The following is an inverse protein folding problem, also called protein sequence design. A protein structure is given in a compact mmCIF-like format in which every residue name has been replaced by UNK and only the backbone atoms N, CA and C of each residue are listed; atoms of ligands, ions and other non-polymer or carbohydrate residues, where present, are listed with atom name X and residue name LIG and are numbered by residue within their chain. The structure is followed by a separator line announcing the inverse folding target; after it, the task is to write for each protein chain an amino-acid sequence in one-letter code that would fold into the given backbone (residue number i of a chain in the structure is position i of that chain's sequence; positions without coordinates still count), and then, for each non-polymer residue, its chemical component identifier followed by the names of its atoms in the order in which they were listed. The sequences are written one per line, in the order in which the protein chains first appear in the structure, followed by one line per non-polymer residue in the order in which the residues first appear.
data_IF_023540600248
#
_entry.id   IF_023540600248
#
_cell.length_a   1.000
_cell.length_b   1.000
_cell.length_c   1.000
_cell.angle_alpha   90.00
_cell.angle_beta   90.00
_cell.angle_gamma   90.00
#
_symmetry.space_group_name_H-M   'P 1'
#
loop_
_entity.id
_entity.type
_entity.pdbx_description
1 polymer ?
#
# COMPACT_ATOMS: atom_id res chain seq x y z
N UNK A 1 -28.61 61.27 -43.89
CA UNK A 1 -29.04 60.44 -42.66
C UNK A 1 -28.20 61.08 -41.33
N UNK A 2 -28.17 61.22 -40.90
CA UNK A 2 -27.32 61.83 -39.02
C UNK A 2 -25.93 61.08 -38.91
N UNK A 3 -24.51 61.87 -38.89
CA UNK A 3 -24.31 62.91 -38.22
C UNK A 3 -23.75 61.87 -37.11
N UNK A 4 -22.56 62.32 -36.15
CA UNK A 4 -21.44 63.52 -35.72
C UNK A 4 -20.36 62.06 -35.47
N UNK A 5 -19.08 62.39 -35.86
CA UNK A 5 -17.78 63.51 -35.08
C UNK A 5 -17.31 62.81 -33.58
N UNK A 6 -16.88 62.51 -32.95
CA UNK A 6 -15.25 63.27 -32.96
C UNK A 6 -14.37 62.84 -31.52
N UNK A 7 -13.41 62.07 -32.03
CA UNK A 7 -11.84 63.19 -31.43
C UNK A 7 -12.26 63.68 -29.92
N UNK A 8 -11.22 63.21 -29.06
CA UNK A 8 -10.14 63.88 -28.99
C UNK A 8 -9.27 63.22 -27.87
N UNK A 9 -8.20 62.97 -27.40
CA UNK A 9 -7.17 63.36 -27.16
C UNK A 9 -6.87 62.48 -25.03
N UNK A 10 -6.14 62.49 -24.48
CA UNK A 10 -4.16 62.99 -24.77
C UNK A 10 -3.30 62.01 -23.82
N UNK A 11 -2.41 62.39 -24.77
CA UNK A 11 -0.77 62.50 -23.72
C UNK A 11 -0.27 60.88 -23.01
N UNK A 12 0.88 60.56 -23.24
CA UNK A 12 1.82 60.13 -22.10
C UNK A 12 2.44 60.40 -21.07
N UNK A 13 2.64 59.87 -20.08
CA UNK A 13 3.79 59.80 -19.99
C UNK A 13 4.63 58.71 -18.84
N UNK A 14 5.95 58.07 -19.27
CA UNK A 14 6.42 57.60 -18.23
C UNK A 14 6.28 57.87 -16.84
N UNK A 15 5.84 56.50 -15.89
CA UNK A 15 6.55 56.10 -14.65
C UNK A 15 6.71 55.03 -14.27
N UNK A 16 7.19 54.25 -13.47
CA UNK A 16 7.74 53.16 -12.62
C UNK A 16 6.97 53.05 -11.56
N UNK A 17 6.83 51.60 -11.31
CA UNK A 17 6.98 51.33 -9.90
C UNK A 17 7.12 49.35 -10.07
N UNK A 18 8.35 49.00 -9.63
CA UNK A 18 8.72 48.70 -8.09
C UNK A 18 7.93 48.39 -7.38
N UNK A 19 7.71 47.05 -7.51
CA UNK A 19 7.73 46.29 -5.93
C UNK A 19 8.54 45.43 -5.67
N UNK A 20 9.89 45.63 -5.60
CA UNK A 20 10.51 45.23 -4.56
C UNK A 20 10.74 43.28 -4.54
N UNK A 21 12.06 42.80 -5.33
CA UNK A 21 12.54 41.87 -5.11
C UNK A 21 12.75 41.73 -3.61
N UNK A 22 12.46 40.09 -3.06
CA UNK A 22 13.59 39.39 -1.74
C UNK A 22 13.58 38.71 -2.61
N UNK A 23 14.50 37.97 -3.31
CA UNK A 23 16.30 37.50 -2.77
C UNK A 23 16.11 36.10 -1.66
N UNK A 24 16.09 35.30 -2.79
CA UNK A 24 16.98 34.20 -2.15
C UNK A 24 17.73 33.58 -3.09
N UNK A 25 19.01 34.31 -2.62
CA UNK A 25 20.11 33.55 -3.17
C UNK A 25 20.31 32.73 -2.57
N UNK A 26 20.40 31.49 -3.33
CA UNK A 26 20.56 30.06 -3.25
C UNK A 26 22.16 30.16 -3.36
N UNK A 27 22.98 30.58 -2.23
CA UNK A 27 24.79 30.32 -2.24
C UNK A 27 24.63 28.93 -1.16
N UNK A 28 24.21 27.91 -2.17
CA UNK A 28 25.23 26.69 -1.75
C UNK A 28 26.81 26.62 -1.29
N UNK A 29 26.50 26.32 -0.21
CA UNK A 29 27.91 26.39 0.59
C UNK A 29 27.95 24.80 0.55
N UNK A 30 28.05 24.09 -0.18
CA UNK A 30 28.28 22.35 -0.14
C UNK A 30 29.13 22.06 0.78
N UNK A 31 29.96 22.43 1.29
CA UNK A 31 31.00 22.42 2.80
C UNK A 31 30.74 21.95 3.67
N UNK A 32 29.46 22.59 4.30
CA UNK A 32 29.14 22.35 6.11
C UNK A 32 27.99 21.66 6.31
N UNK A 33 27.14 20.76 5.36
CA UNK A 33 26.47 19.55 6.07
C UNK A 33 26.78 18.74 6.17
N UNK A 34 27.90 18.05 6.06
CA UNK A 34 28.21 16.53 5.87
C UNK A 34 29.35 16.14 7.04
N UNK A 35 30.11 16.57 7.91
CA UNK A 35 30.60 16.09 8.67
C UNK A 35 30.29 16.23 10.00
N UNK A 36 29.53 14.60 10.23
CA UNK A 36 30.13 14.02 11.26
C UNK A 36 29.40 12.30 11.25
N UNK A 37 29.93 11.58 10.84
CA UNK A 37 29.48 9.95 11.11
C UNK A 37 30.89 9.23 11.02
N UNK A 38 30.78 9.16 12.00
CA UNK A 38 32.60 8.18 12.85
C UNK A 38 31.99 6.78 13.54
N UNK A 39 31.78 5.92 12.75
CA UNK A 39 31.29 4.10 13.08
C UNK A 39 32.82 3.62 13.31
N UNK A 40 32.81 2.85 14.57
CA UNK A 40 33.97 1.86 14.70
C UNK A 40 33.02 0.69 14.67
N UNK A 41 33.91 -0.66 14.28
CA UNK A 41 33.30 -1.90 13.40
C UNK A 41 33.82 -2.66 14.34
N UNK A 42 33.05 -3.85 14.62
CA UNK A 42 33.79 -5.24 14.20
C UNK A 42 32.43 -6.31 13.73
N UNK A 43 32.89 -6.99 12.33
CA UNK A 43 32.40 -8.74 12.60
C UNK A 43 31.51 -9.06 12.36
N UNK A 44 31.08 -8.84 11.11
CA UNK A 44 30.09 -10.09 10.00
C UNK A 44 29.67 -11.96 10.56
N UNK A 45 28.18 -12.27 10.25
CA UNK A 45 28.16 -13.21 9.81
C UNK A 45 26.61 -13.12 9.38
N UNK A 46 26.21 -13.71 8.18
CA UNK A 46 25.26 -13.08 7.73
C UNK A 46 24.14 -14.23 7.70
N UNK A 47 22.46 -13.92 7.27
CA UNK A 47 21.93 -14.26 6.64
C UNK A 47 20.28 -13.40 6.21
N UNK A 48 19.46 -13.64 5.70
CA UNK A 48 18.70 -13.00 4.32
C UNK A 48 17.62 -12.63 4.98
N UNK A 49 16.60 -11.64 4.76
CA UNK A 49 15.34 -11.45 4.22
C UNK A 49 14.91 -10.21 3.70
N UNK A 50 13.81 -10.96 3.08
CA UNK A 50 13.23 -9.49 1.67
C UNK A 50 11.88 -8.87 2.18
N UNK A 51 11.78 -7.60 2.05
CA UNK A 51 11.10 -6.89 2.93
C UNK A 51 9.68 -6.57 1.89
N UNK A 52 8.31 -6.33 1.91
CA UNK A 52 7.67 -6.06 1.17
C UNK A 52 7.08 -4.36 1.49
N UNK A 53 7.56 -3.40 0.87
CA UNK A 53 6.88 -2.02 1.31
C UNK A 53 5.86 -1.26 0.34
N UNK A 54 4.93 -1.37 0.84
CA UNK A 54 3.79 -0.44 0.05
C UNK A 54 4.02 1.33 0.07
N UNK A 55 4.21 1.52 -0.48
CA UNK A 55 4.36 3.04 -1.01
C UNK A 55 3.49 3.96 -2.00
N UNK A 56 3.13 5.04 -2.02
CA UNK A 56 2.66 5.82 -2.87
C UNK A 56 3.15 6.57 -3.88
N UNK A 57 2.72 6.73 -4.93
CA UNK A 57 3.73 7.73 -5.99
C UNK A 57 2.72 9.26 -6.50
N UNK A 58 2.69 10.06 -5.83
CA UNK A 58 2.45 10.90 -6.84
C UNK A 58 0.90 11.18 -7.49
N UNK A 59 0.68 12.29 -6.74
CA UNK A 59 -0.99 13.35 -7.34
C UNK A 59 -1.30 14.32 -5.95
N UNK A 60 -1.31 15.15 -5.74
CA UNK A 60 -2.08 16.26 -5.30
C UNK A 60 -2.62 15.98 -4.04
N UNK A 61 -2.62 16.43 -2.71
CA UNK A 61 -2.84 16.62 -1.75
C UNK A 61 -4.90 16.87 -1.68
N UNK A 62 -5.28 16.06 -1.12
CA UNK A 62 -7.02 16.96 -0.37
C UNK A 62 -6.08 17.59 1.20
N UNK A 63 -6.31 19.15 1.12
CA UNK A 63 -6.09 19.09 2.32
C UNK A 63 -7.19 18.74 3.26
N UNK A 64 -7.67 17.36 4.09
CA UNK A 64 -8.57 16.63 5.26
C UNK A 64 -7.68 16.17 6.51
N UNK A 65 -7.78 16.81 7.85
CA UNK A 65 -7.51 16.41 8.59
C UNK A 65 -7.59 14.92 9.10
N UNK A 66 -6.31 13.98 9.18
CA UNK A 66 -5.90 12.99 10.15
C UNK A 66 -5.74 13.62 11.45
N UNK A 67 -6.80 13.44 11.98
CA UNK A 67 -6.44 13.22 13.51
C UNK A 67 -5.58 12.34 14.39
N UNK A 68 -4.36 12.71 14.12
CA UNK A 68 -3.76 11.71 14.88
C UNK A 68 -4.33 11.47 16.70
N UNK A 69 -4.83 10.82 17.11
CA UNK A 69 -4.84 10.02 18.23
C UNK A 69 -3.81 10.12 19.08
N UNK A 70 -3.40 11.11 19.54
CA UNK A 70 -2.43 11.27 20.67
C UNK A 70 -2.78 10.50 21.75
N UNK A 71 -1.72 9.22 21.42
CA UNK A 71 -1.75 8.44 23.22
C UNK A 71 -1.00 9.03 23.75
N UNK A 72 -1.08 9.40 25.23
CA UNK A 72 -0.29 9.63 26.01
C UNK A 72 0.58 8.92 26.78
N UNK A 73 1.80 9.29 26.58
CA UNK A 73 3.20 8.66 27.14
C UNK A 73 3.02 7.25 27.44
N UNK A 74 3.56 6.40 26.93
CA UNK A 74 4.27 5.04 27.53
C UNK A 74 5.74 5.67 26.53
N UNK A 75 6.47 5.63 27.48
CA UNK A 75 8.24 5.22 26.91
C UNK A 75 8.42 3.77 27.00
N UNK A 76 7.93 3.13 26.27
CA UNK A 76 8.37 2.21 25.90
C UNK A 76 9.56 1.67 24.59
N UNK A 77 10.83 2.06 25.17
CA UNK A 77 12.14 1.40 24.33
C UNK A 77 11.59 0.24 23.47
N UNK A 78 10.93 0.29 21.78
CA UNK A 78 11.23 -0.68 21.38
C UNK A 78 12.40 -1.16 21.46
N UNK A 79 12.68 -2.17 21.72
CA UNK A 79 14.35 -2.74 21.81
C UNK A 79 14.70 -3.35 20.47
N UNK A 80 15.15 -2.57 19.52
CA UNK A 80 15.26 -2.54 18.37
C UNK A 80 16.25 -4.26 17.84
N UNK A 81 15.65 -5.39 17.66
CA UNK A 81 16.54 -6.40 17.48
C UNK A 81 17.95 -6.04 16.65
N UNK A 82 18.90 -6.92 16.91
CA UNK A 82 20.39 -6.47 16.80
C UNK A 82 20.16 -6.77 14.96
N UNK A 83 19.66 -7.73 14.46
CA UNK A 83 19.22 -7.83 13.01
C UNK A 83 18.81 -5.98 11.85
N UNK A 84 17.70 -5.70 12.87
CA UNK A 84 17.15 -4.59 12.19
C UNK A 84 18.02 -3.26 12.58
N UNK A 85 18.62 -3.38 13.37
CA UNK A 85 19.46 -2.27 13.93
C UNK A 85 20.75 -2.46 12.69
N UNK A 86 21.67 -3.39 12.33
CA UNK A 86 22.59 -3.69 11.33
C UNK A 86 21.94 -3.37 10.34
N UNK A 87 20.95 -3.90 9.48
CA UNK A 87 20.29 -3.30 8.38
C UNK A 87 19.57 -2.03 8.35
N UNK A 88 19.30 -1.34 9.55
CA UNK A 88 19.35 -0.03 9.79
C UNK A 88 20.69 0.28 8.75
N UNK A 89 22.05 0.38 9.70
CA UNK A 89 23.50 0.86 9.53
C UNK A 89 23.31 0.68 7.87
N UNK A 90 23.83 -0.53 7.35
CA UNK A 90 23.89 -0.59 6.32
C UNK A 90 23.30 -0.33 4.80
N UNK A 91 22.03 0.43 5.65
CA UNK A 91 21.21 0.82 4.32
C UNK A 91 21.22 2.50 4.63
N UNK A 92 21.80 2.78 5.59
CA UNK A 92 22.24 4.50 6.20
C UNK A 92 23.29 4.56 5.06
N UNK A 93 24.62 3.75 5.33
CA UNK A 93 25.90 3.91 4.51
C UNK A 93 25.47 3.87 3.28
N UNK A 94 24.28 3.10 2.44
CA UNK A 94 24.28 3.11 1.34
C UNK A 94 23.40 4.12 0.42
N UNK A 95 22.55 4.95 1.58
CA UNK A 95 22.08 5.97 1.15
C UNK A 95 23.08 7.32 1.25
N UNK A 96 23.75 7.13 2.15
CA UNK A 96 25.08 8.50 2.15
C UNK A 96 25.82 8.03 0.96
N UNK A 97 26.62 6.93 0.45
CA UNK A 97 26.86 6.46 -0.90
C UNK A 97 26.08 7.07 -2.28
N UNK A 98 25.43 7.01 -2.13
CA UNK A 98 24.24 7.44 -3.22
C UNK A 98 24.06 9.13 -3.48
N UNK A 99 23.87 9.63 -2.08
CA UNK A 99 24.22 10.93 -1.90
C UNK A 99 25.80 11.64 -2.41
N UNK A 100 26.46 11.10 -1.78
CA UNK A 100 27.81 11.27 -2.12
C UNK A 100 27.82 11.28 -3.64
N UNK A 101 27.94 10.09 -4.24
CA UNK A 101 27.40 10.10 -6.30
C UNK A 101 26.78 11.31 -6.68
N UNK A 102 26.31 11.81 -6.28
CA UNK A 102 24.83 12.37 -6.72
C UNK A 102 26.04 13.65 -6.54
N UNK A 103 26.38 14.33 -5.23
CA UNK A 103 26.85 15.71 -5.34
C UNK A 103 28.29 15.74 -6.11
N UNK A 104 29.28 14.61 -6.52
CA UNK A 104 29.73 14.99 -7.69
C UNK A 104 29.74 14.93 -8.51
N UNK A 105 28.43 14.59 -9.11
CA UNK A 105 27.80 14.76 -10.58
C UNK A 105 27.40 15.63 -10.75
N UNK A 106 26.97 16.26 -9.43
CA UNK A 106 26.14 17.54 -9.55
C UNK A 106 27.16 18.50 -9.43
N UNK A 107 28.84 18.41 -8.51
CA UNK A 107 29.31 19.31 -8.73
C UNK A 107 30.25 19.26 -10.15
N UNK A 108 30.65 18.87 -10.71
CA UNK A 108 30.65 18.65 -12.41
C UNK A 108 29.98 19.37 -13.51
N UNK A 109 28.82 19.33 -12.99
CA UNK A 109 27.92 20.14 -13.95
C UNK A 109 28.17 21.28 -13.49
N UNK A 110 27.98 22.44 -14.36
CA UNK A 110 27.37 23.98 -14.24
C UNK A 110 26.76 24.21 -14.70
N UNK A 111 25.74 24.20 -13.29
CA UNK A 111 24.43 24.42 -13.26
C UNK A 111 23.97 25.88 -13.32
N UNK A 112 23.05 26.27 -13.83
CA UNK A 112 22.04 27.47 -13.70
C UNK A 112 21.12 27.14 -12.80
N UNK A 113 21.06 28.69 -12.34
CA UNK A 113 19.87 28.36 -10.70
C UNK A 113 18.34 27.73 -11.62
N UNK A 114 17.93 28.01 -13.00
CA UNK A 114 16.70 27.49 -13.10
C UNK A 114 16.73 25.76 -13.77
N UNK A 115 18.15 25.49 -13.61
CA UNK A 115 17.97 24.01 -13.99
C UNK A 115 18.15 23.17 -12.98
N UNK A 116 18.39 23.97 -11.77
CA UNK A 116 18.64 23.18 -11.06
C UNK A 116 17.97 21.83 -10.57
N UNK A 117 16.78 22.30 -10.10
CA UNK A 117 15.74 20.54 -9.53
C UNK A 117 15.64 19.80 -10.78
N UNK A 118 15.64 20.22 -12.53
CA UNK A 118 15.93 19.17 -13.15
C UNK A 118 17.28 18.09 -13.29
N UNK A 119 18.66 18.90 -12.66
CA UNK A 119 19.82 17.96 -12.50
C UNK A 119 19.69 17.35 -11.52
N UNK A 120 19.14 17.39 -10.46
CA UNK A 120 19.08 16.65 -9.32
C UNK A 120 18.13 15.11 -9.73
N UNK A 121 16.93 15.62 -10.16
CA UNK A 121 16.27 14.44 -11.03
C UNK A 121 17.06 13.89 -11.67
N UNK A 122 17.22 14.05 -12.64
CA UNK A 122 18.35 13.50 -13.94
C UNK A 122 19.43 12.67 -13.44
N UNK A 123 19.77 13.14 -11.82
CA UNK A 123 21.41 12.65 -11.28
C UNK A 123 20.70 11.45 -10.72
N UNK A 124 19.48 11.90 -9.92
CA UNK A 124 18.86 10.66 -8.80
C UNK A 124 18.84 10.07 -9.70
N UNK A 125 17.93 9.18 -10.88
CA UNK A 125 18.04 8.83 -11.80
C UNK A 125 18.67 7.82 -12.50
N UNK A 126 19.96 8.89 -12.53
CA UNK A 126 21.24 7.92 -13.31
C UNK A 126 21.90 7.28 -12.38
N UNK A 127 21.94 7.35 -10.68
CA UNK A 127 22.98 7.02 -9.93
C UNK A 127 22.23 6.28 -9.23
N UNK A 128 20.62 6.31 -9.22
CA UNK A 128 19.94 5.04 -8.24
C UNK A 128 20.07 3.73 -10.17
N UNK A 129 19.64 4.23 -10.70
CA UNK A 129 19.49 3.04 -11.86
C UNK A 129 20.41 2.14 -12.27
N UNK A 130 21.59 3.08 -11.36
CA UNK A 130 23.22 2.07 -11.67
C UNK A 130 23.43 0.97 -10.10
N UNK A 131 22.54 1.12 -9.42
CA UNK A 131 22.48 0.65 -8.15
C UNK A 131 21.30 0.30 -7.74
N UNK A 132 20.39 -0.24 -8.37
CA UNK A 132 19.19 -0.23 -7.66
C UNK A 132 19.04 -1.54 -7.40
N UNK A 133 19.79 -2.59 -8.40
CA UNK A 133 19.97 -4.45 -8.49
C UNK A 133 20.60 -4.62 -7.38
N UNK A 134 21.54 -3.75 -6.89
CA UNK A 134 22.31 -3.77 -5.57
C UNK A 134 22.08 -3.50 -4.45
N UNK A 135 20.95 -2.56 -4.56
CA UNK A 135 20.42 -2.09 -2.83
C UNK A 135 19.81 -2.96 -2.37
N UNK A 136 20.03 -3.66 -1.24
CA UNK A 136 19.91 -3.94 0.13
C UNK A 136 18.73 -3.79 1.00
N UNK A 137 17.90 -4.99 1.26
CA UNK A 137 16.19 -4.39 2.11
C UNK A 137 16.22 -3.56 3.19
N UNK A 138 17.22 -2.96 3.45
CA UNK A 138 17.74 -1.76 4.23
C UNK A 138 17.71 -0.21 4.37
N UNK A 139 17.81 -0.06 2.59
CA UNK A 139 18.26 0.99 2.11
C UNK A 139 17.10 1.85 2.27
N UNK A 140 15.57 1.38 2.18
CA UNK A 140 14.41 1.64 2.11
C UNK A 140 14.30 2.11 3.48
N UNK A 141 14.68 1.72 4.82
CA UNK A 141 13.88 1.67 5.72
C UNK A 141 14.90 2.48 6.52
N UNK A 142 15.98 3.13 6.13
CA UNK A 142 17.35 4.11 6.57
C UNK A 142 16.84 5.28 5.85
N UNK A 143 15.89 5.23 4.43
CA UNK A 143 15.83 6.45 3.86
C UNK A 143 14.97 6.86 4.65
N UNK A 144 13.69 6.16 5.03
CA UNK A 144 12.63 6.69 5.52
C UNK A 144 12.75 7.25 6.99
N UNK A 145 14.03 6.38 7.92
CA UNK A 145 14.33 6.63 9.37
C UNK A 145 15.37 8.06 9.23
N UNK A 146 15.76 8.79 7.92
CA UNK A 146 16.36 10.03 7.93
C UNK A 146 15.10 10.97 6.88
N UNK A 147 14.49 10.80 6.76
CA UNK A 147 13.31 11.67 6.20
C UNK A 147 12.37 11.88 7.73
N UNK A 148 12.66 11.31 8.68
CA UNK A 148 11.39 11.58 9.96
C UNK A 148 12.49 12.23 10.47
N UNK A 149 13.75 11.76 10.48
CA UNK A 149 14.88 12.74 11.02
C UNK A 149 15.07 14.27 11.17
N UNK A 150 14.61 14.29 9.75
CA UNK A 150 14.53 15.77 8.68
C UNK A 150 13.32 16.20 9.26
N UNK A 151 12.49 15.48 9.25
CA UNK A 151 10.80 16.21 9.54
C UNK A 151 11.16 16.67 11.37
N UNK A 152 11.62 15.85 12.27
CA UNK A 152 12.07 16.12 13.50
C UNK A 152 12.94 17.60 13.63
N UNK A 153 13.87 17.48 12.57
CA UNK A 153 15.02 18.26 12.46
C UNK A 153 14.54 19.90 12.07
N UNK A 154 13.16 19.82 11.87
CA UNK A 154 12.29 21.07 11.01
C UNK A 154 13.14 21.20 9.47
N UNK A 155 13.89 20.39 9.07
CA UNK A 155 14.82 20.71 7.71
C UNK A 155 14.19 20.20 6.61
N UNK A 156 13.36 21.38 6.17
CA UNK A 156 12.44 21.05 4.90
C UNK A 156 13.20 20.83 3.36
N UNK A 157 14.74 21.32 3.24
CA UNK A 157 14.81 20.97 2.01
C UNK A 157 15.65 19.54 2.42
N UNK A 158 16.47 18.93 3.31
CA UNK A 158 16.64 17.79 3.16
C UNK A 158 15.65 16.87 3.30
N UNK A 159 14.59 16.95 3.78
CA UNK A 159 13.36 16.58 3.79
C UNK A 159 12.42 16.32 2.10
N UNK A 160 12.67 17.21 1.61
CA UNK A 160 12.33 16.84 0.33
C UNK A 160 13.21 16.44 -0.76
N UNK A 161 14.30 16.80 -0.53
CA UNK A 161 15.58 16.20 -0.80
C UNK A 161 15.98 14.29 -1.30
N UNK A 162 15.16 13.78 0.03
CA UNK A 162 15.14 12.71 0.58
C UNK A 162 14.10 11.82 -0.39
N UNK A 163 12.80 12.51 -0.18
CA UNK A 163 11.53 12.11 -0.46
C UNK A 163 11.30 12.02 -2.26
N UNK A 164 12.23 12.91 -3.34
CA UNK A 164 12.95 12.62 -4.31
C UNK A 164 13.62 11.58 -4.72
N UNK A 165 14.69 11.19 -3.97
CA UNK A 165 15.14 9.88 -3.62
C UNK A 165 14.41 8.99 -3.56
N UNK A 166 13.44 8.77 -2.58
CA UNK A 166 12.57 8.03 -2.14
C UNK A 166 11.92 7.37 -3.43
N UNK A 167 11.11 8.46 -3.79
CA UNK A 167 9.89 8.57 -5.11
C UNK A 167 10.99 7.93 -6.68
N UNK A 168 12.30 8.39 -6.74
CA UNK A 168 13.06 7.69 -7.66
C UNK A 168 13.42 6.30 -7.46
N UNK A 169 13.75 6.10 -6.71
CA UNK A 169 13.93 4.54 -6.42
C UNK A 169 12.39 3.54 -6.39
N UNK A 170 11.28 4.17 -5.92
CA UNK A 170 10.30 3.24 -6.17
C UNK A 170 9.78 2.83 -7.60
N UNK A 171 10.30 4.46 -8.19
CA UNK A 171 9.70 4.04 -10.04
C UNK A 171 10.50 3.94 -10.53
N UNK A 172 11.76 3.43 -10.14
CA UNK A 172 12.38 2.43 -10.96
C UNK A 172 12.33 0.80 -10.56
N UNK A 173 12.28 0.75 -9.67
CA UNK A 173 11.73 -0.81 -8.92
C UNK A 173 10.59 -1.24 -9.48
N UNK A 174 9.24 -0.02 -9.69
CA UNK A 174 7.97 -0.28 -10.23
C UNK A 174 8.20 -0.38 -11.73
N UNK A 175 9.18 0.01 -12.59
CA UNK A 175 9.83 -0.59 -14.05
C UNK A 175 10.30 -1.58 -13.96
N UNK A 176 10.72 -2.40 -13.48
CA UNK A 176 11.38 -3.58 -13.17
C UNK A 176 10.29 -4.69 -13.30
N UNK A 177 9.07 -4.20 -11.98
CA UNK A 177 8.60 -5.33 -11.92
C UNK A 177 7.78 -5.99 -13.35
N UNK A 178 7.22 -7.11 -13.25
CA UNK A 178 6.78 -7.82 -14.44
C UNK A 178 5.03 -7.02 -14.81
N UNK A 179 4.76 -6.69 -16.14
CA UNK A 179 3.35 -6.38 -16.40
C UNK A 179 2.40 -6.59 -15.31
N UNK A 180 2.28 -7.84 -14.76
CA UNK A 180 1.10 -7.93 -13.46
C UNK A 180 1.00 -7.50 -12.57
N UNK A 181 2.22 -7.31 -12.16
CA UNK A 181 2.52 -6.86 -10.53
C UNK A 181 2.52 -5.01 -10.75
N UNK A 182 2.67 -4.28 -11.62
CA UNK A 182 2.75 -2.84 -12.03
C UNK A 182 1.13 -2.67 -12.08
N UNK A 183 0.42 -3.47 -12.91
CA UNK A 183 -1.09 -3.81 -12.98
C UNK A 183 -2.07 -3.28 -12.11
N UNK A 184 -1.57 -4.13 -10.77
CA UNK A 184 -1.92 -4.08 -9.18
C UNK A 184 -1.36 -3.15 -8.75
N UNK A 185 -0.35 -2.40 -8.82
CA UNK A 185 -0.40 -1.69 -7.88
C UNK A 185 -0.96 -0.38 -8.26
N UNK A 186 -1.40 -0.25 -9.64
CA UNK A 186 -2.16 0.99 -10.45
C UNK A 186 -3.72 0.31 -9.92
N UNK A 187 -4.10 -0.70 -9.82
CA UNK A 187 -5.48 -0.76 -9.42
C UNK A 187 -5.72 -0.65 -7.68
N UNK A 188 -4.99 -0.66 -7.39
CA UNK A 188 -5.31 -0.18 -5.67
C UNK A 188 -4.90 1.32 -5.57
N UNK A 189 -4.60 1.93 -6.67
CA UNK A 189 -4.73 2.82 -6.69
C UNK A 189 -5.98 4.02 -7.06
N UNK A 190 -6.73 2.82 -7.55
CA UNK A 190 -8.08 3.18 -8.58
C UNK A 190 -9.01 2.88 -7.94
N UNK A 191 -9.96 4.15 -7.01
CA UNK A 191 -11.02 3.98 -5.91
C UNK A 191 -12.35 3.32 -6.75
N UNK A 192 -12.34 3.44 -7.98
CA UNK A 192 -14.01 3.56 -8.06
C UNK A 192 -13.47 2.29 -9.29
N UNK A 193 -14.88 1.55 -9.35
CA UNK A 193 -15.11 0.44 -10.00
C UNK A 193 -15.14 -0.01 -11.33
N UNK A 194 -15.45 1.27 -11.74
CA UNK A 194 -15.72 1.00 -12.99
C UNK A 194 -14.66 1.51 -13.94
N UNK A 195 -13.93 2.62 -13.24
CA UNK A 195 -12.37 2.53 -13.44
C UNK A 195 -12.01 1.42 -13.44
N UNK A 196 -11.77 0.45 -12.19
CA UNK A 196 -10.71 -0.67 -12.23
C UNK A 196 -11.09 -1.51 -13.62
N UNK A 197 -12.43 -1.47 -14.30
CA UNK A 197 -13.01 -2.54 -15.07
C UNK A 197 -12.63 -1.55 -16.22
N UNK A 198 -12.62 -0.90 -16.51
CA UNK A 198 -11.65 -0.08 -17.75
C UNK A 198 -10.86 -0.18 -17.74
N UNK A 199 -9.77 0.07 -17.11
CA UNK A 199 -8.10 -0.64 -16.47
C UNK A 199 -7.91 -2.19 -16.83
N UNK A 200 -8.58 -2.74 -16.26
CA UNK A 200 -8.55 -4.39 -16.51
C UNK A 200 -8.81 -4.38 -17.93
N UNK A 201 -9.67 -3.82 -18.72
CA UNK A 201 -9.99 -4.52 -19.88
C UNK A 201 -9.32 -3.66 -21.30
N UNK A 202 -8.55 -2.50 -20.72
CA UNK A 202 -7.29 -1.74 -21.32
C UNK A 202 -6.11 -2.98 -21.25
N UNK A 203 -5.50 -3.30 -20.02
CA UNK A 203 -4.33 -4.49 -19.56
C UNK A 203 -4.85 -5.65 -20.50
N UNK A 204 -6.14 -6.64 -20.63
CA UNK A 204 -6.25 -7.37 -21.34
C UNK A 204 -5.94 -7.49 -22.57
N UNK A 205 -6.73 -6.50 -23.27
CA UNK A 205 -6.24 -5.89 -24.36
C UNK A 205 -4.84 -5.69 -25.11
N UNK A 206 -4.09 -5.73 -24.42
CA UNK A 206 -2.80 -5.42 -24.69
C UNK A 206 -2.30 -3.98 -24.43
N UNK A 207 -3.05 -3.51 -23.45
CA UNK A 207 -2.31 -2.52 -22.47
C UNK A 207 -2.74 -0.86 -23.45
N UNK A 208 -2.04 0.23 -23.70
CA UNK A 208 -2.07 1.38 -24.36
C UNK A 208 -2.39 2.73 -22.79
N UNK A 209 -2.54 4.10 -23.52
CA UNK A 209 -3.19 4.93 -22.43
C UNK A 209 -4.65 5.19 -22.01
N UNK A 210 -4.46 4.86 -20.36
CA UNK A 210 -5.27 5.34 -19.54
C UNK A 210 -5.21 6.65 -18.52
N UNK A 211 -6.70 7.31 -18.66
CA UNK A 211 -6.55 8.41 -17.90
C UNK A 211 -7.03 8.14 -16.47
N UNK A 212 -7.27 8.98 -15.72
CA UNK A 212 -7.10 8.57 -14.34
C UNK A 212 -8.19 9.49 -13.67
N UNK A 213 -8.82 9.32 -13.24
CA UNK A 213 -9.80 10.11 -12.08
C UNK A 213 -9.37 11.35 -12.47
N UNK A 214 -8.11 11.75 -12.07
CA UNK A 214 -7.05 12.68 -11.78
C UNK A 214 -6.62 13.49 -12.94
N UNK A 215 -7.39 13.09 -14.87
CA UNK A 215 -6.92 13.32 -15.72
C UNK A 215 -5.52 13.01 -15.72
N UNK A 216 -4.68 12.20 -15.01
CA UNK A 216 -3.04 11.61 -15.31
C UNK A 216 -3.35 10.34 -16.21
N UNK A 217 -2.47 10.91 -17.84
CA UNK A 217 -2.36 10.06 -18.38
C UNK A 217 -1.44 8.98 -18.30
N UNK A 218 -1.59 7.45 -18.05
CA UNK A 218 -0.64 6.88 -17.74
C UNK A 218 -0.64 5.30 -18.27
N UNK A 219 1.04 5.13 -19.38
CA UNK A 219 0.71 3.96 -20.03
C UNK A 219 0.59 2.87 -19.37
N UNK A 220 -0.51 1.93 -19.72
CA UNK A 220 -0.67 0.77 -19.30
C UNK A 220 -0.02 0.02 -19.78
N UNK A 221 0.77 -1.65 -19.25
CA UNK A 221 1.12 -2.43 -19.64
C UNK A 221 0.48 -3.74 -20.11
N UNK A 222 0.42 -4.22 -21.13
CA UNK A 222 -0.16 -5.85 -21.24
C UNK A 222 -0.03 -6.73 -20.57
N UNK A 223 -0.78 -7.37 -19.72
CA UNK A 223 -1.19 -8.49 -18.86
C UNK A 223 -2.28 -9.40 -19.04
N UNK A 224 -2.34 -10.94 -19.09
CA UNK A 224 -3.37 -11.77 -18.55
C UNK A 224 -4.07 -11.36 -17.64
N UNK A 225 -5.12 -11.43 -17.50
CA UNK A 225 -6.04 -11.40 -16.54
C UNK A 225 -6.44 -12.74 -15.21
N UNK A 226 -5.89 -13.28 -15.61
CA UNK A 226 -5.61 -15.06 -15.20
C UNK A 226 -4.15 -14.30 -13.95
N UNK A 227 -3.12 -14.08 -14.70
CA UNK A 227 -1.49 -13.80 -13.93
C UNK A 227 -2.12 -12.79 -12.81
N UNK A 228 -2.91 -11.55 -13.22
CA UNK A 228 -3.35 -10.65 -12.03
C UNK A 228 -4.26 -11.12 -11.22
N UNK A 229 -5.31 -12.19 -11.79
CA UNK A 229 -5.67 -12.49 -10.41
C UNK A 229 -4.75 -13.53 -9.62
N UNK A 230 -3.98 -14.16 -9.86
CA UNK A 230 -3.01 -14.85 -9.15
C UNK A 230 -2.33 -14.37 -8.52
N UNK A 231 -1.70 -13.56 -9.18
CA UNK A 231 -0.65 -12.71 -8.11
C UNK A 231 -1.14 -12.09 -7.25
N UNK A 232 -2.31 -11.52 -7.25
CA UNK A 232 -2.97 -10.95 -6.74
C UNK A 232 -3.68 -11.81 -5.33
N UNK A 233 -4.09 -12.87 -5.51
CA UNK A 233 -4.49 -14.26 -5.04
C UNK A 233 -2.81 -14.46 -3.94
N UNK A 234 -2.02 -14.99 -4.23
CA UNK A 234 -0.39 -14.73 -3.57
C UNK A 234 0.06 -13.56 -2.81
N UNK A 235 -0.26 -12.68 -3.05
CA UNK A 235 -0.09 -11.55 -2.58
C UNK A 235 -1.11 -11.36 -0.92
N UNK A 236 -1.78 -12.10 -1.14
CA UNK A 236 -3.30 -12.12 -0.21
C UNK A 236 -3.29 -13.21 0.70
N UNK A 237 -2.70 -14.22 0.30
CA UNK A 237 -2.23 -15.59 0.83
C UNK A 237 -0.99 -14.97 1.84
N UNK A 238 0.19 -14.23 1.20
CA UNK A 238 1.27 -14.35 2.26
C UNK A 238 0.67 -13.36 3.53
N UNK A 239 -0.22 -12.27 3.27
CA UNK A 239 -1.01 -11.18 4.04
C UNK A 239 -1.68 -12.15 5.13
N UNK A 240 -2.66 -12.95 4.43
CA UNK A 240 -3.91 -13.45 5.68
C UNK A 240 -2.69 -15.07 6.31
N UNK A 241 -1.96 -15.36 5.71
CA UNK A 241 -1.04 -16.72 6.86
C UNK A 241 -0.59 -15.66 7.85
N UNK A 242 -0.44 -14.83 7.95
CA UNK A 242 0.13 -14.18 9.34
C UNK A 242 -0.43 -13.70 10.58
N UNK A 243 -0.33 -13.68 11.41
CA UNK A 243 -1.00 -14.06 12.89
C UNK A 243 -1.52 -12.57 12.90
N UNK A 244 -1.10 -11.26 12.38
CA UNK A 244 -1.68 -10.25 12.55
C UNK A 244 -1.25 -9.68 10.99
N UNK A 245 -2.33 -8.60 10.62
CA UNK A 245 -2.45 -8.01 9.03
C UNK A 245 -1.92 -7.15 9.10
N UNK A 246 -1.25 -6.46 8.53
CA UNK A 246 -0.03 -5.40 8.46
C UNK A 246 -0.98 -3.96 7.82
N UNK A 247 -1.62 -4.36 6.88
CA UNK A 247 -2.61 -3.67 6.17
C UNK A 247 -3.48 -3.81 6.05
N UNK A 248 -5.10 -3.50 6.60
CA UNK A 248 -6.16 -3.98 6.30
C UNK A 248 -6.84 -3.57 4.88
N UNK A 249 -6.45 -1.88 4.58
CA UNK A 249 -6.82 -1.10 3.19
C UNK A 249 -6.51 -1.58 2.21
N UNK A 250 -5.33 -2.52 1.97
CA UNK A 250 -4.39 -2.83 0.85
C UNK A 250 -5.21 -4.29 1.19
N UNK A 251 -5.07 -5.13 2.15
CA UNK A 251 -5.91 -5.96 1.86
C UNK A 251 -7.63 -5.90 1.44
N UNK A 252 -7.88 -5.14 1.44
CA UNK A 252 -9.65 -5.27 0.55
C UNK A 252 -8.94 -4.75 -0.36
N UNK A 253 -8.70 -3.63 -0.78
CA UNK A 253 -7.96 -3.32 -1.93
C UNK A 253 -7.64 -4.67 -2.85
N UNK A 254 -6.64 -5.75 -2.57
CA UNK A 254 -6.30 -6.97 -3.05
C UNK A 254 -7.17 -8.05 -3.67
N UNK A 255 -8.02 -7.95 -2.29
CA UNK A 255 -9.43 -9.18 -2.28
C UNK A 255 -10.31 -8.30 -3.90
N UNK A 256 -10.38 -7.23 -3.76
CA UNK A 256 -11.56 -6.42 -4.97
C UNK A 256 -10.92 -6.80 -6.10
N UNK A 257 -9.30 -6.08 -6.17
CA UNK A 257 -8.58 -6.51 -7.31
C UNK A 257 -9.06 -8.00 -8.31
N UNK A 258 -8.61 -9.04 -6.94
CA UNK A 258 -8.69 -10.37 -7.66
C UNK A 258 -10.34 -11.01 -7.99
N UNK A 259 -11.21 -10.77 -7.31
CA UNK A 259 -12.22 -11.09 -7.24
C UNK A 259 -13.04 -10.04 -9.09
N UNK A 260 -12.53 -8.63 -9.54
CA UNK A 260 -12.69 -8.26 -10.37
C UNK A 260 -12.05 -8.84 -11.68
N UNK A 261 -10.63 -9.55 -10.85
CA UNK A 261 -10.07 -10.13 -12.71
C UNK A 261 -10.80 -11.17 -12.65
N UNK A 262 -11.22 -12.12 -11.68
CA UNK A 262 -12.00 -13.64 -12.17
C UNK A 262 -13.17 -13.30 -12.70
N UNK A 263 -14.05 -12.51 -12.25
CA UNK A 263 -15.21 -11.92 -13.06
C UNK A 263 -15.40 -11.47 -14.31
N UNK A 264 -14.25 -10.89 -14.70
CA UNK A 264 -13.98 -10.54 -16.26
C UNK A 264 -13.50 -11.92 -17.16
N UNK A 265 -12.98 -12.72 -16.24
CA UNK A 265 -12.63 -14.13 -17.25
C UNK A 265 -13.84 -14.85 -17.63
N UNK A 266 -15.03 -14.66 -17.20
CA UNK A 266 -16.30 -14.95 -16.94
C UNK A 266 -16.43 -16.31 -16.49
N UNK A 267 -15.60 -16.13 -14.94
CA UNK A 267 -15.77 -17.45 -14.16
C UNK A 267 -16.50 -17.41 -13.55
N UNK A 268 -16.98 -16.08 -12.92
CA UNK A 268 -18.04 -15.86 -11.68
C UNK A 268 -17.40 -17.09 -10.02
N UNK A 269 -18.58 -16.77 -9.40
CA UNK A 269 -18.26 -17.26 -7.83
C UNK A 269 -17.44 -18.75 -8.46
N UNK A 270 -18.61 -20.12 -8.98
CA UNK A 270 -18.26 -20.97 -9.07
C UNK A 270 -16.77 -21.28 -10.21
N UNK A 271 -16.37 -20.26 -10.94
CA UNK A 271 -14.94 -20.86 -11.48
C UNK A 271 -14.30 -21.68 -10.88
N UNK A 272 -14.04 -23.00 -11.22
CA UNK A 272 -13.21 -24.23 -10.45
C UNK A 272 -12.11 -23.85 -11.02
N UNK A 273 -11.22 -22.83 -11.68
CA UNK A 273 -10.22 -22.05 -11.74
C UNK A 273 -9.85 -21.24 -10.14
N UNK A 274 -10.59 -21.01 -9.58
CA UNK A 274 -10.80 -20.00 -8.77
C UNK A 274 -10.42 -20.79 -7.60
N UNK A 275 -10.36 -22.44 -7.22
CA UNK A 275 -10.02 -23.08 -6.00
C UNK A 275 -8.24 -23.30 -5.63
N UNK A 276 -8.20 -22.57 -4.49
CA UNK A 276 -7.13 -22.44 -3.68
C UNK A 276 -6.82 -24.06 -3.76
N UNK A 277 -7.19 -25.19 -3.51
CA UNK A 277 -7.10 -26.42 -3.72
C UNK A 277 -7.49 -26.77 -1.90
N UNK A 278 -8.02 -26.05 -0.70
CA UNK A 278 -8.17 -26.55 -0.06
C UNK A 278 -9.14 -27.72 0.17
N UNK A 279 -8.31 -28.71 0.60
CA UNK A 279 -8.85 -29.93 1.16
C UNK A 279 -9.78 -30.03 2.11
N UNK A 280 -9.73 -29.21 3.60
CA UNK A 280 -10.23 -28.77 4.52
C UNK A 280 -10.60 -27.17 4.85
N UNK A 281 -12.15 -27.01 4.99
CA UNK A 281 -12.48 -25.62 5.06
C UNK A 281 -11.93 -24.63 6.42
N UNK A 282 -11.39 -24.19 6.40
CA UNK A 282 -10.95 -23.15 7.58
C UNK A 282 -11.93 -22.85 8.77
N UNK A 283 -11.74 -23.83 9.64
CA UNK A 283 -12.77 -23.86 10.90
C UNK A 283 -13.41 -22.41 11.54
N UNK A 284 -12.61 -21.39 11.49
CA UNK A 284 -12.84 -20.07 12.31
C UNK A 284 -14.06 -19.39 10.92
N UNK A 285 -13.75 -20.11 9.48
CA UNK A 285 -14.83 -18.67 8.32
C UNK A 285 -15.95 -19.62 8.55
N UNK A 286 -16.10 -21.21 8.69
CA UNK A 286 -17.55 -21.83 8.59
C UNK A 286 -17.98 -21.49 10.04
N UNK A 287 -17.37 -21.37 11.34
CA UNK A 287 -18.06 -21.11 12.25
C UNK A 287 -18.70 -19.52 11.70
N UNK A 288 -18.29 -18.70 11.59
CA UNK A 288 -18.82 -17.16 11.07
C UNK A 288 -19.48 -17.58 10.44
N UNK A 289 -19.30 -18.38 8.86
CA UNK A 289 -20.35 -18.05 8.27
C UNK A 289 -21.73 -19.13 8.75
N UNK A 290 -21.80 -20.23 9.83
CA UNK A 290 -23.04 -20.61 10.31
C UNK A 290 -23.42 -19.79 11.07
N UNK A 291 -22.76 -19.03 12.06
CA UNK A 291 -23.66 -17.58 12.44
C UNK A 291 -24.22 -16.37 11.61
N UNK A 292 -23.44 -16.13 10.76
CA UNK A 292 -24.28 -15.43 9.33
C UNK A 292 -25.69 -16.31 8.70
N UNK A 293 -25.72 -17.21 9.01
CA UNK A 293 -26.54 -18.24 7.63
C UNK A 293 -27.75 -18.00 8.71
N UNK A 294 -27.45 -18.45 10.32
CA UNK A 294 -28.72 -18.86 11.57
C UNK A 294 -29.48 -17.29 11.56
N UNK A 295 -29.30 -16.47 11.24
CA UNK A 295 -29.84 -15.02 11.03
C UNK A 295 -30.20 -14.36 10.00
N UNK A 296 -31.58 -13.95 9.68
CA UNK A 296 -32.23 -13.51 8.48
C UNK A 296 -31.26 -12.07 8.16
N UNK A 297 -31.00 -12.14 6.69
CA UNK A 297 -30.51 -10.56 5.50
C UNK A 297 -30.41 -9.58 6.10
N UNK A 298 -30.18 -8.90 6.63
CA UNK A 298 -30.57 -7.18 6.98
C UNK A 298 -28.94 -6.53 7.66
N UNK A 299 -29.15 -5.35 8.38
CA UNK A 299 -28.39 -4.96 8.88
C UNK A 299 -27.43 -5.50 9.67
N UNK A 300 -27.97 -5.95 10.67
CA UNK A 300 -27.47 -6.55 11.90
C UNK A 300 -26.13 -7.62 11.29
N UNK A 301 -26.46 -8.47 10.03
CA UNK A 301 -25.20 -9.21 9.51
C UNK A 301 -24.72 -8.68 8.86
N UNK A 302 -25.07 -7.46 8.06
CA UNK A 302 -24.53 -6.48 7.22
C UNK A 302 -23.23 -5.92 8.39
N UNK A 303 -23.37 -5.72 9.50
CA UNK A 303 -22.53 -5.04 10.58
C UNK A 303 -21.18 -5.70 11.65
N UNK A 304 -21.99 -6.71 11.56
CA UNK A 304 -21.11 -8.40 11.71
C UNK A 304 -20.09 -8.49 10.38
N UNK A 305 -20.45 -8.38 9.53
CA UNK A 305 -19.46 -8.47 8.07
C UNK A 305 -18.58 -7.27 8.08
N UNK A 306 -19.19 -6.03 8.55
CA UNK A 306 -18.17 -4.66 8.68
C UNK A 306 -17.44 -5.18 9.51
N UNK A 307 -17.78 -5.64 10.85
CA UNK A 307 -16.93 -5.70 12.26
C UNK A 307 -15.68 -6.78 11.67
N UNK A 308 -15.93 -8.08 10.76
CA UNK A 308 -14.92 -8.72 10.53
C UNK A 308 -14.05 -8.27 9.89
N UNK A 309 -14.56 -7.46 8.72
CA UNK A 309 -13.53 -6.92 7.60
C UNK A 309 -12.71 -5.87 8.23
N UNK A 310 -12.71 -5.16 9.45
CA UNK A 310 -12.44 -4.04 9.97
C UNK A 310 -10.94 -4.57 11.13
N UNK A 311 -11.44 -5.81 11.57
CA UNK A 311 -10.53 -6.52 12.38
C UNK A 311 -11.16 -6.87 13.75
N UNK A 312 -12.48 -6.69 13.98
CA UNK A 312 -13.12 -6.89 15.37
C UNK A 312 -13.89 -7.55 15.44
N UNK A 313 -13.75 -8.47 16.39
CA UNK A 313 -14.89 -9.78 17.06
C UNK A 313 -13.88 -11.03 16.26
N UNK A 314 -14.79 -11.82 15.42
CA UNK A 314 -13.89 -12.83 14.44
C UNK A 314 -13.09 -12.94 13.85
N UNK A 315 -12.87 -11.48 13.47
CA UNK A 315 -11.41 -10.69 12.58
C UNK A 315 -10.59 -10.37 13.41
N UNK A 316 -10.74 -10.38 14.45
CA UNK A 316 -9.70 -9.37 15.39
C UNK A 316 -8.16 -10.79 15.12
N UNK A 317 -7.46 -9.89 15.12
CA UNK A 317 -5.48 -10.39 15.56
C UNK A 317 -5.25 -10.20 16.76
N UNK A 318 -4.87 -11.99 16.20
CA UNK A 318 -4.19 -12.33 17.61
C UNK A 318 -3.22 -11.30 18.39
N UNK A 319 -3.28 -10.53 19.35
CA UNK A 319 -2.05 -9.77 20.27
C UNK A 319 -1.52 -11.34 20.73
N UNK A 320 -0.32 -10.90 20.74
CA UNK A 320 0.93 -11.64 21.49
C UNK A 320 0.71 -11.22 23.19
N UNK A 321 0.48 -10.50 23.38
CA UNK A 321 0.29 -9.37 25.06
C UNK A 321 -0.71 -10.35 25.99
N UNK A 322 -1.01 -11.53 25.79
CA UNK A 322 -2.25 -11.94 26.11
C UNK A 322 -2.71 -13.55 26.62
N UNK A 323 -1.17 -14.46 26.96
CA UNK A 323 -1.24 -14.92 27.73
C UNK A 323 -1.73 -14.49 29.11
N UNK A 324 -2.65 -14.17 29.35
CA UNK A 324 -3.20 -14.17 30.72
C UNK A 324 -3.33 -15.73 30.94
N UNK A 325 -2.57 -16.16 31.73
CA UNK A 325 -2.44 -17.51 32.49
C UNK A 325 -3.66 -17.24 33.60
N UNK A 326 -4.07 -17.72 34.21
CA UNK A 326 -5.53 -18.24 35.21
C UNK A 326 -4.09 -18.34 36.07
N UNK A 327 -4.35 -18.63 37.56
CA UNK A 327 -3.57 -18.83 39.07
C UNK A 327 -2.95 -20.62 38.69
N UNK A 328 -3.44 -21.24 38.07
CA UNK A 328 -3.45 -22.83 37.84
C UNK A 328 -2.00 -22.61 36.49
N UNK A 329 -2.11 -21.80 36.10
CA UNK A 329 -1.10 -22.19 34.38
C UNK A 329 -2.04 -22.75 33.15
N UNK A 330 -2.71 -22.54 32.94
CA UNK A 330 -4.04 -22.81 31.56
C UNK A 330 -3.99 -21.39 30.85
N UNK A 331 -4.07 -22.01 29.75
CA UNK A 331 -4.62 -20.36 28.78
C UNK A 331 -5.75 -20.22 28.74
N UNK A 332 -6.07 -19.15 29.15
CA UNK A 332 -7.82 -18.58 28.93
C UNK A 332 -8.19 -18.65 27.60
N UNK A 333 -9.09 -19.40 27.71
CA UNK A 333 -9.78 -19.82 26.27
C UNK A 333 -11.27 -18.80 26.06
N UNK A 334 -10.74 -17.68 25.49
CA UNK A 334 -12.32 -16.59 24.81
C UNK A 334 -12.84 -17.75 23.83
N UNK A 335 -13.88 -18.63 23.66
CA UNK A 335 -14.37 -19.10 23.17
C UNK A 335 -16.15 -20.06 23.45
N UNK A 336 -16.82 -19.48 23.37
CA UNK A 336 -18.07 -20.34 23.72
C UNK A 336 -18.23 -21.78 23.87
N UNK A 337 -18.32 -22.77 24.64
CA UNK A 337 -18.43 -24.36 24.49
C UNK A 337 -18.35 -25.31 23.65
N UNK A 338 -16.60 -25.80 23.99
CA UNK A 338 -16.86 -27.12 23.74
C UNK A 338 -15.97 -27.74 22.78
N UNK A 339 -15.46 -27.23 22.11
CA UNK A 339 -14.82 -27.80 21.19
C UNK A 339 -13.13 -27.50 21.10
N UNK A 340 -12.45 -28.07 21.69
CA UNK A 340 -10.94 -28.20 22.08
C UNK A 340 -9.76 -28.32 20.49
N UNK A 341 -9.71 -27.12 19.87
CA UNK A 341 -8.61 -27.38 18.27
C UNK A 341 -7.96 -28.61 18.55
N UNK A 342 -8.43 -29.21 17.65
CA UNK A 342 -7.66 -30.69 17.60
C UNK A 342 -5.97 -30.82 17.35
N UNK A 343 -5.57 -29.29 17.00
CA UNK A 343 -4.15 -29.34 16.90
C UNK A 343 -3.50 -28.59 18.15
N UNK A 344 -4.72 -28.26 18.82
CA UNK A 344 -3.52 -27.61 20.13
C UNK A 344 -3.21 -25.77 19.39
N UNK A 345 -3.52 -25.73 18.74
CA UNK A 345 -3.34 -24.13 17.81
C UNK A 345 -4.43 -23.38 18.21
N UNK A 346 -4.25 -22.30 18.15
CA UNK A 346 -5.64 -21.13 17.85
C UNK A 346 -6.22 -20.98 16.43
N UNK A 347 -7.13 -21.43 15.61
CA UNK A 347 -7.03 -20.94 14.67
C UNK A 347 -7.23 -19.87 14.59
N UNK A 348 -6.21 -19.03 13.27
CA UNK A 348 -6.21 -18.03 12.74
C UNK A 348 -7.73 -16.43 12.85
N UNK A 349 -7.56 -16.24 13.24
CA UNK A 349 -8.94 -15.15 12.69
C UNK A 349 -9.55 -15.03 11.61
N UNK A 350 -11.26 -14.64 11.58
CA UNK A 350 -11.24 -15.01 9.86
C UNK A 350 -10.86 -13.45 8.98
N UNK A 351 -10.46 -14.14 7.99
CA UNK A 351 -9.58 -13.43 6.79
C UNK A 351 -10.69 -13.21 5.87
N UNK A 352 -10.41 -12.02 4.86
CA UNK A 352 -11.78 -11.41 3.79
C UNK A 352 -11.29 -12.45 2.88
N UNK A 353 -10.29 -12.98 2.34
CA UNK A 353 -9.96 -13.55 1.42
C UNK A 353 -10.28 -15.25 1.17
N UNK A 354 -9.48 -15.01 2.50
CA UNK A 354 -10.50 -16.98 3.36
C UNK A 354 -11.83 -17.18 3.38
N UNK A 355 -12.73 -15.48 3.65
CA UNK A 355 -13.77 -16.05 3.66
C UNK A 355 -14.61 -15.91 2.98
N UNK A 356 -14.26 -15.24 1.83
CA UNK A 356 -15.17 -15.20 0.32
C UNK A 356 -14.58 -16.94 -0.32
N UNK A 357 -13.41 -17.12 0.03
CA UNK A 357 -13.14 -18.67 -0.65
C UNK A 357 -14.06 -19.40 -0.25
N UNK A 358 -14.41 -19.49 1.03
CA UNK A 358 -14.93 -20.37 2.30
C UNK A 358 -16.57 -20.80 1.25
N UNK A 359 -17.15 -18.91 1.42
CA UNK A 359 -18.41 -18.44 0.58
C UNK A 359 -18.60 -19.81 -0.27
N UNK A 360 -17.56 -19.02 -1.59
CA UNK A 360 -17.74 -19.64 -2.71
C UNK A 360 -17.35 -21.31 -2.35
N UNK A 361 -17.00 -22.32 -1.56
CA UNK A 361 -16.64 -23.37 -1.72
C UNK A 361 -18.23 -23.99 -1.33
N UNK A 362 -19.11 -23.51 -0.30
CA UNK A 362 -20.27 -23.45 -0.06
C UNK A 362 -21.28 -23.90 -1.03
N UNK A 363 -21.22 -22.59 -1.80
CA UNK A 363 -21.78 -22.56 -2.34
C UNK A 363 -22.35 -23.45 -3.56
N UNK A 364 -20.70 -23.65 -4.32
CA UNK A 364 -21.11 -24.63 -5.03
C UNK A 364 -20.94 -26.06 -4.49
N UNK A 365 -20.90 -26.69 -3.39
CA UNK A 365 -21.07 -27.78 -2.63
C UNK A 365 -22.85 -27.72 -2.72
N UNK A 366 -23.74 -26.41 -2.45
CA UNK A 366 -24.91 -26.28 -2.66
C UNK A 366 -25.57 -26.20 -3.99
N UNK A 367 -24.79 -25.66 -4.87
CA UNK A 367 -25.33 -26.51 -6.33
C UNK A 367 -25.01 -27.63 -6.86
N UNK A 368 -24.12 -28.11 -6.69
CA UNK A 368 -23.77 -29.46 -6.69
C UNK A 368 -24.47 -30.86 -5.97
N UNK A 369 -25.10 -30.10 -4.77
CA UNK A 369 -26.27 -31.00 -4.61
C UNK A 369 -25.92 -31.66 -3.52
N UNK A 370 -25.40 -31.62 -2.65
CA UNK A 370 -24.52 -32.42 -1.61
C UNK A 370 -24.89 -31.28 -0.31
N UNK A 371 -25.79 -30.26 0.07
CA UNK A 371 -26.30 -29.62 1.25
C UNK A 371 -27.55 -29.04 1.37
N UNK A 372 -28.26 -29.49 2.47
CA UNK A 372 -29.63 -29.47 2.86
C UNK A 372 -29.37 -28.60 3.74
N UNK A 373 -29.98 -26.95 3.97
CA UNK A 373 -30.27 -26.36 5.15
C UNK A 373 -29.54 -25.18 4.86
N UNK A 374 -28.72 -24.84 3.89
CA UNK A 374 -28.50 -23.27 3.66
C UNK A 374 -29.25 -22.57 2.11
N UNK A 375 -29.83 -22.25 2.32
CA UNK A 375 -30.15 -21.49 1.43
C UNK A 375 -29.14 -20.65 0.11
N UNK A 376 -28.82 -20.81 -0.88
CA UNK A 376 -28.05 -20.57 -1.92
C UNK A 376 -27.96 -18.95 -2.17
N UNK A 377 -29.19 -18.10 -2.45
CA UNK A 377 -29.74 -16.78 -1.77
C UNK A 377 -28.92 -16.32 -0.66
N UNK A 378 -28.71 -16.45 0.34
CA UNK A 378 -28.78 -16.08 1.53
C UNK A 378 -26.99 -16.19 1.09
N UNK A 379 -26.18 -17.02 0.97
CA UNK A 379 -24.51 -17.23 0.64
C UNK A 379 -24.72 -15.90 -0.82
N UNK A 380 -25.00 -16.19 -1.81
CA UNK A 380 -25.03 -15.17 -3.01
C UNK A 380 -25.24 -13.77 -2.18
N UNK A 381 -26.07 -13.57 -1.42
CA UNK A 381 -26.10 -12.40 -0.56
C UNK A 381 -25.07 -11.80 0.15
N UNK A 382 -24.54 -12.91 0.82
CA UNK A 382 -23.70 -13.13 2.09
C UNK A 382 -22.30 -12.38 0.86
N UNK A 383 -21.87 -12.55 0.27
CA UNK A 383 -20.69 -12.65 -0.96
C UNK A 383 -20.62 -10.99 -1.31
N UNK A 384 -21.71 -10.76 -2.28
CA UNK A 384 -22.36 -9.69 -2.29
C UNK A 384 -22.24 -8.67 -1.60
N UNK A 385 -22.76 -8.42 -0.55
CA UNK A 385 -22.34 -7.38 0.57
C UNK A 385 -20.82 -7.81 0.92
N UNK A 386 -19.96 -8.19 1.86
CA UNK A 386 -18.96 -8.93 1.66
C UNK A 386 -18.09 -7.86 0.86
N UNK A 387 -17.85 -7.97 -0.55
CA UNK A 387 -17.62 -6.95 -1.70
C UNK A 387 -17.91 -5.59 -1.37
N UNK A 388 -19.01 -5.24 -1.14
CA UNK A 388 -19.91 -3.98 -0.90
C UNK A 388 -18.87 -3.72 0.44
N UNK A 389 -18.81 -4.27 1.21
CA UNK A 389 -18.19 -3.27 2.36
C UNK A 389 -16.79 -3.15 2.42
N UNK A 390 -15.83 -4.34 1.65
CA UNK A 390 -14.42 -3.95 1.32
C UNK A 390 -14.19 -3.28 0.48
N UNK A 391 -15.15 -2.54 -0.63
CA UNK A 391 -15.56 -1.32 -0.75
C UNK A 391 -15.36 -0.19 0.31
N UNK A 392 -16.36 -0.41 0.90
CA UNK A 392 -16.15 0.88 1.58
C UNK A 392 -14.61 1.27 2.77
N UNK A 393 -14.07 -0.16 2.91
CA UNK A 393 -12.66 -0.28 3.34
C UNK A 393 -11.63 0.63 2.99
N UNK A 394 -11.73 -0.21 1.15
CA UNK A 394 -10.50 0.17 0.65
C UNK A 394 -10.22 1.42 0.41
N UNK A 395 -11.59 2.53 0.24
CA UNK A 395 -11.00 3.87 -0.30
C UNK A 395 -12.00 5.06 0.31
#
# INVERSE_FOLDING_TARGET
MLAIATTSSCFFPTTKLNRTSHLLSLSFNCRSLFLSFSSQQPKKQTSSIIFCTSYEVGGGFPDEDFGLKTSTQAKDDEKWDHSHYEALLKGGEQVTSVLEEMVKILEDMSMDGASEEVAVELTTQGVIGKRVDEMEPGFMMALDYMIQLAEKDNDTQRKSLLEVIKETVLSHLTKKCPPHVQVISLLCQTPKKESRNELLRRVAAGGGVFQSVKGTKVHLPGANLNDIANQADDLLETMESRPTVPDRKLLSRLVLIREEARNMMGGGILDERNDRGLNTLPEAEVNFLTKLVALRPGKNVQDMIKNVMLGKDEGADISDDGEEEDDAGRPLSGGIAGRVSVTGRRPLPVRPGMFLETVSKVLGGIYAGNVSGITAQHLEWVHQKTLQVLQEISF
#
